data_IF_789806905571
#
_entry.id   IF_789806905571
#
_cell.length_a   1.000
_cell.length_b   1.000
_cell.length_c   1.000
_cell.angle_alpha   90.00
_cell.angle_beta   90.00
_cell.angle_gamma   90.00
#
_symmetry.space_group_name_H-M   'P 1'
#
loop_
_entity.id
_entity.type
_entity.pdbx_description
1 polymer ?
#
# COMPACT_ATOMS: atom_id res chain seq x y z
N UNK A 1 35.49 42.49 -15.24
CA UNK A 1 34.48 43.12 -14.71
C UNK A 1 32.66 42.56 -14.71
N UNK A 2 32.44 41.98 -14.00
CA UNK A 2 32.17 41.96 -12.49
C UNK A 2 30.90 40.48 -12.73
N UNK A 3 31.45 39.94 -11.84
CA UNK A 3 30.56 38.56 -10.77
C UNK A 3 29.37 38.45 -11.47
N UNK A 4 28.61 37.34 -11.77
CA UNK A 4 27.44 36.14 -11.87
C UNK A 4 27.62 35.65 -10.82
N UNK A 5 26.83 35.44 -9.98
CA UNK A 5 26.58 35.16 -8.65
C UNK A 5 26.68 33.66 -8.49
N UNK A 6 27.71 33.33 -7.80
CA UNK A 6 27.11 31.74 -7.00
C UNK A 6 26.18 31.75 -6.37
N UNK A 7 25.06 31.69 -7.13
CA UNK A 7 23.90 31.28 -6.80
C UNK A 7 22.64 30.07 -6.51
N UNK A 8 23.98 29.33 -5.24
CA UNK A 8 22.68 28.63 -4.22
C UNK A 8 22.96 27.28 -4.50
N UNK A 9 23.73 26.37 -4.49
CA UNK A 9 23.05 24.80 -4.50
C UNK A 9 22.19 24.33 -3.68
N UNK A 10 21.75 25.27 -2.55
CA UNK A 10 20.59 24.80 -1.97
C UNK A 10 19.62 24.48 -2.44
N UNK A 11 18.92 25.72 -2.94
CA UNK A 11 17.43 25.77 -4.08
C UNK A 11 17.15 24.93 -5.02
N UNK A 12 18.56 24.49 -5.86
CA UNK A 12 18.27 23.03 -6.88
C UNK A 12 18.33 21.49 -6.06
N UNK A 13 18.94 21.55 -4.72
CA UNK A 13 18.94 20.69 -3.93
C UNK A 13 17.38 20.30 -3.49
N UNK A 14 16.88 21.44 -3.11
CA UNK A 14 15.34 21.64 -2.43
C UNK A 14 14.21 21.40 -3.08
N UNK A 15 14.24 21.94 -4.94
CA UNK A 15 13.55 21.71 -6.10
C UNK A 15 13.89 20.27 -6.54
N UNK A 16 15.24 19.67 -6.32
CA UNK A 16 15.10 18.40 -6.48
C UNK A 16 14.63 17.28 -5.77
N UNK A 17 14.51 17.85 -4.61
CA UNK A 17 14.24 16.87 -3.31
C UNK A 17 12.50 16.43 -3.87
N UNK A 18 11.68 17.65 -3.91
CA UNK A 18 10.45 17.80 -4.01
C UNK A 18 9.98 16.83 -5.50
N UNK A 19 10.85 17.18 -6.62
CA UNK A 19 10.70 16.32 -7.67
C UNK A 19 11.02 15.15 -7.64
N UNK A 20 11.47 13.93 -6.33
CA UNK A 20 12.01 13.06 -6.38
C UNK A 20 10.99 12.10 -5.39
N UNK A 21 10.38 13.06 -4.81
CA UNK A 21 9.55 12.52 -4.17
C UNK A 21 8.50 12.73 -4.76
N UNK A 22 7.62 13.23 -5.79
CA UNK A 22 6.84 13.18 -6.29
C UNK A 22 6.52 11.87 -7.14
N UNK A 23 7.99 11.62 -7.98
CA UNK A 23 8.11 10.58 -8.53
C UNK A 23 8.02 9.56 -8.05
N UNK A 24 8.66 9.28 -6.70
CA UNK A 24 8.60 8.30 -5.84
C UNK A 24 7.03 7.72 -5.11
N UNK A 25 6.46 8.54 -5.16
CA UNK A 25 4.90 8.42 -4.86
C UNK A 25 4.17 8.09 -6.21
N UNK A 26 4.54 8.12 -7.22
CA UNK A 26 3.81 8.06 -8.01
C UNK A 26 4.24 6.31 -8.77
N UNK A 27 5.45 6.06 -8.49
CA UNK A 27 5.97 4.91 -8.49
C UNK A 27 5.55 4.05 -7.44
N UNK A 28 5.17 4.19 -6.21
CA UNK A 28 4.05 3.80 -5.26
C UNK A 28 2.94 3.65 -5.76
N UNK A 29 2.07 4.39 -5.75
CA UNK A 29 0.68 4.61 -6.43
C UNK A 29 0.66 3.23 -7.72
N UNK A 30 1.72 3.20 -8.90
CA UNK A 30 1.72 2.66 -9.47
C UNK A 30 2.11 1.27 -9.12
N UNK A 31 2.82 0.72 -8.28
CA UNK A 31 3.43 -0.36 -7.76
C UNK A 31 2.00 -1.58 -6.72
N UNK A 32 1.39 -0.42 -6.83
CA UNK A 32 0.03 -1.10 -5.35
C UNK A 32 -1.22 -0.91 -6.25
N UNK A 33 -1.18 -0.37 -7.84
CA UNK A 33 -2.63 -0.50 -8.69
C UNK A 33 -2.89 -1.28 -9.06
N UNK A 34 -4.28 -1.48 -9.21
CA UNK A 34 -4.80 -3.10 -9.02
C UNK A 34 -4.55 -3.56 -10.27
N UNK A 35 -4.45 -5.00 -10.65
CA UNK A 35 -3.40 -5.24 -11.63
C UNK A 35 -4.31 -5.48 -13.29
N UNK A 36 -4.80 -4.55 -13.75
CA UNK A 36 -5.64 -5.22 -15.11
C UNK A 36 -4.52 -5.57 -16.01
N UNK A 37 -3.85 -6.77 -15.73
CA UNK A 37 -3.03 -7.63 -16.68
C UNK A 37 -3.78 -7.82 -18.26
N UNK A 38 -3.48 -6.73 -19.13
CA UNK A 38 -4.22 -6.92 -20.20
C UNK A 38 -3.45 -8.59 -20.79
N UNK A 39 -4.55 -9.35 -21.20
CA UNK A 39 -3.75 -10.64 -21.15
C UNK A 39 -3.91 -11.08 -23.27
N UNK A 40 -2.76 -11.28 -23.72
CA UNK A 40 -2.96 -11.56 -25.05
C UNK A 40 -3.92 -12.06 -25.73
N UNK A 41 -4.84 -11.45 -26.18
CA UNK A 41 -6.17 -11.75 -27.03
C UNK A 41 -7.49 -10.73 -26.23
N UNK A 42 -8.63 -10.85 -26.92
CA UNK A 42 -9.88 -10.27 -26.48
C UNK A 42 -10.08 -11.65 -24.98
N UNK A 43 -10.53 -10.38 -24.33
CA UNK A 43 -10.75 -11.54 -22.61
C UNK A 43 -11.89 -12.22 -22.33
N UNK A 44 -11.96 -13.56 -22.10
CA UNK A 44 -13.21 -14.30 -22.34
C UNK A 44 -13.93 -13.58 -20.75
N UNK A 45 -15.14 -13.75 -20.92
CA UNK A 45 -16.25 -12.98 -20.02
C UNK A 45 -15.72 -13.95 -18.18
N UNK A 46 -15.60 -15.04 -18.25
CA UNK A 46 -14.92 -15.42 -16.77
C UNK A 46 -13.60 -14.85 -16.79
N UNK A 47 -12.66 -14.50 -18.13
CA UNK A 47 -11.28 -13.77 -17.27
C UNK A 47 -11.52 -12.53 -16.64
N UNK A 48 -12.68 -11.68 -17.24
CA UNK A 48 -13.26 -10.18 -16.92
C UNK A 48 -13.66 -10.70 -15.31
N UNK A 49 -14.43 -11.68 -15.30
CA UNK A 49 -14.83 -11.87 -14.06
C UNK A 49 -13.73 -11.90 -12.62
N UNK A 50 -12.90 -13.15 -13.18
CA UNK A 50 -11.88 -13.12 -12.22
C UNK A 50 -10.98 -11.70 -11.76
N UNK A 51 -10.88 -10.97 -13.35
CA UNK A 51 -10.07 -10.00 -13.20
C UNK A 51 -10.38 -8.84 -12.32
N UNK A 52 -12.06 -8.64 -12.01
CA UNK A 52 -13.00 -7.81 -10.77
C UNK A 52 -12.83 -8.63 -9.09
N UNK A 53 -13.08 -9.84 -9.62
CA UNK A 53 -13.09 -10.30 -8.39
C UNK A 53 -12.13 -9.89 -7.44
N UNK A 54 -11.11 -10.32 -8.25
CA UNK A 54 -9.36 -10.34 -7.93
C UNK A 54 -9.22 -8.17 -7.48
N UNK A 55 -9.19 -7.55 -8.04
CA UNK A 55 -9.38 -6.44 -7.55
C UNK A 55 -10.47 -5.91 -6.76
N UNK A 56 -11.71 -6.22 -6.34
CA UNK A 56 -12.14 -6.29 -5.15
C UNK A 56 -11.23 -6.87 -4.09
N UNK A 57 -11.03 -8.10 -3.99
CA UNK A 57 -10.81 -8.70 -3.04
C UNK A 57 -9.02 -7.89 -2.76
N UNK A 58 -8.20 -7.17 -3.40
CA UNK A 58 -7.10 -6.57 -3.24
C UNK A 58 -7.58 -5.31 -2.65
N UNK A 59 -8.67 -4.60 -2.97
CA UNK A 59 -9.01 -3.26 -2.29
C UNK A 59 -8.94 -3.18 -0.82
N UNK A 60 -10.16 -4.51 -0.76
CA UNK A 60 -10.57 -4.93 0.63
C UNK A 60 -9.51 -5.58 1.41
N UNK A 61 -8.48 -6.48 0.55
CA UNK A 61 -7.16 -6.93 1.53
C UNK A 61 -6.21 -5.44 2.02
N UNK A 62 -6.18 -4.28 1.21
CA UNK A 62 -5.22 -3.06 1.31
C UNK A 62 -6.44 -2.32 2.53
N UNK A 63 -7.51 -1.93 2.14
CA UNK A 63 -8.17 -1.31 3.29
C UNK A 63 -8.28 -2.08 4.29
N UNK A 64 -8.46 -3.17 4.57
CA UNK A 64 -8.39 -3.52 6.22
C UNK A 64 -6.78 -3.68 6.84
N UNK A 65 -6.02 -3.80 5.52
CA UNK A 65 -4.47 -3.67 6.25
C UNK A 65 -3.88 -2.31 7.05
N UNK A 66 -4.85 -1.34 6.16
CA UNK A 66 -4.72 0.07 6.16
C UNK A 66 -5.95 0.29 7.72
N UNK A 67 -6.49 -0.33 7.52
CA UNK A 67 -7.57 -0.23 8.94
C UNK A 67 -7.16 -0.84 10.27
N UNK A 68 -5.69 -1.28 10.13
CA UNK A 68 -5.03 -1.37 11.37
C UNK A 68 -4.74 -0.30 12.04
N UNK A 69 -4.14 0.52 11.38
CA UNK A 69 -3.57 1.57 11.64
C UNK A 69 -4.76 2.57 12.34
N UNK A 70 -5.91 2.55 12.55
CA UNK A 70 -7.08 3.11 12.99
C UNK A 70 -7.24 2.54 14.46
N UNK A 71 -7.00 1.31 14.47
CA UNK A 71 -7.81 0.23 15.58
C UNK A 71 -6.26 0.76 16.65
N UNK A 72 -6.78 1.48 17.34
CA UNK A 72 -5.38 1.67 18.57
C UNK A 72 -4.81 0.19 19.52
N UNK A 73 -5.83 -0.59 19.17
CA UNK A 73 -5.55 -2.12 20.08
C UNK A 73 -4.23 -2.76 19.12
N UNK A 74 -4.88 -2.80 17.99
CA UNK A 74 -3.92 -3.21 17.04
C UNK A 74 -2.34 -2.07 16.92
N UNK A 75 -2.35 -1.05 17.66
CA UNK A 75 -0.87 -0.68 17.22
C UNK A 75 0.21 -0.72 18.11
N UNK A 76 0.80 -2.38 17.70
CA UNK A 76 1.88 -2.50 18.69
C UNK A 76 3.05 -3.01 18.15
N UNK A 77 4.01 -3.46 18.54
CA UNK A 77 5.48 -3.79 17.92
C UNK A 77 5.75 -4.28 16.96
N UNK A 78 4.65 -5.54 16.27
CA UNK A 78 4.47 -6.09 15.62
C UNK A 78 3.81 -5.82 14.65
N UNK A 79 2.93 -5.18 15.04
CA UNK A 79 1.98 -4.76 13.68
C UNK A 79 3.04 -3.42 13.06
N UNK A 80 3.71 -2.72 13.86
CA UNK A 80 4.95 -1.41 13.59
C UNK A 80 6.09 -2.16 12.56
N UNK A 81 6.01 -3.51 12.97
CA UNK A 81 7.24 -4.36 12.30
C UNK A 81 6.92 -5.02 11.15
N UNK A 82 5.60 -5.02 10.52
CA UNK A 82 5.28 -5.52 9.64
C UNK A 82 4.80 -4.75 9.02
N UNK A 83 4.65 -3.21 9.37
CA UNK A 83 4.12 -2.38 8.55
C UNK A 83 6.13 -1.78 7.87
N UNK A 84 6.56 -1.76 8.35
CA UNK A 84 8.19 -1.48 7.75
C UNK A 84 9.07 -2.25 7.26
N UNK A 85 8.22 -4.00 7.60
CA UNK A 85 8.62 -5.02 6.42
C UNK A 85 8.07 -4.26 4.88
N UNK A 86 6.96 -4.25 4.95
CA UNK A 86 5.66 -3.66 3.74
C UNK A 86 6.30 -2.26 3.13
N UNK A 87 6.77 -1.45 3.81
CA UNK A 87 7.02 0.02 3.07
C UNK A 87 8.40 -0.14 3.25
N UNK A 88 9.42 -0.98 3.45
CA UNK A 88 10.77 -1.47 3.43
C UNK A 88 10.86 -2.03 1.69
N UNK A 89 10.27 -3.04 1.96
CA UNK A 89 9.95 -3.85 0.29
C UNK A 89 9.63 -3.11 -0.63
N UNK A 90 8.73 -2.21 -0.22
CA UNK A 90 8.38 -1.33 -1.43
C UNK A 90 9.24 -0.27 -1.66
N UNK A 91 9.86 0.38 -1.20
CA UNK A 91 11.08 1.68 -0.88
C UNK A 91 11.87 0.94 -1.99
N UNK A 92 12.52 -0.35 -1.50
CA UNK A 92 13.41 -1.29 -2.45
C UNK A 92 13.22 -1.11 -3.60
N UNK A 93 11.98 -1.57 -4.05
CA UNK A 93 11.62 -1.96 -5.85
C UNK A 93 11.47 -0.56 -6.08
N UNK A 94 11.08 0.70 -5.37
CA UNK A 94 10.55 1.89 -6.00
C UNK A 94 11.84 2.40 -6.53
N UNK A 95 13.24 2.22 -5.69
CA UNK A 95 14.44 2.15 -6.08
C UNK A 95 15.07 1.54 -7.18
N UNK A 96 15.39 0.38 -7.45
CA UNK A 96 15.87 -0.39 -8.47
C UNK A 96 14.77 -1.39 -9.33
N UNK A 97 13.54 -1.13 -9.21
CA UNK A 97 13.18 -2.03 -10.73
C UNK A 97 11.35 -2.33 -9.72
N UNK A 98 10.45 -1.60 -10.76
CA UNK A 98 9.11 -1.86 -10.82
C UNK A 98 8.72 -2.96 -11.68
N UNK A 99 8.55 -3.95 -11.94
CA UNK A 99 7.16 -5.02 -12.04
C UNK A 99 6.27 -4.92 -11.47
N UNK A 100 4.94 -5.45 -11.74
CA UNK A 100 3.63 -5.32 -10.90
C UNK A 100 4.04 -6.83 -10.20
N UNK A 101 4.46 -7.75 -11.14
CA UNK A 101 4.44 -8.94 -10.06
C UNK A 101 5.26 -9.04 -8.89
N UNK A 102 6.14 -8.32 -8.67
CA UNK A 102 6.86 -8.59 -7.16
C UNK A 102 5.84 -7.59 -6.18
N UNK A 103 4.81 -7.72 -6.25
CA UNK A 103 3.68 -7.75 -5.31
C UNK A 103 3.13 -8.40 -4.70
N UNK A 104 3.45 -9.48 -5.21
CA UNK A 104 2.51 -11.19 -4.78
C UNK A 104 3.56 -11.46 -3.50
N UNK A 105 5.18 -11.22 -3.52
CA UNK A 105 5.71 -11.79 -2.33
C UNK A 105 5.74 -11.17 -0.98
N UNK A 106 4.77 -9.47 -0.91
CA UNK A 106 4.32 -9.23 0.33
C UNK A 106 3.05 -9.03 0.57
N UNK A 107 1.96 -9.81 -0.34
CA UNK A 107 0.39 -10.15 -0.16
C UNK A 107 0.66 -11.06 1.50
N UNK A 108 1.22 -12.02 1.71
CA UNK A 108 0.92 -12.64 3.04
C UNK A 108 0.94 -11.77 4.36
N UNK A 109 1.84 -10.37 4.21
CA UNK A 109 1.79 -9.72 5.33
C UNK A 109 0.83 -8.53 5.49
N UNK A 110 0.40 -8.32 4.31
CA UNK A 110 -1.16 -7.68 3.83
C UNK A 110 -2.72 -8.28 4.42
N UNK A 111 -2.07 -9.55 4.05
CA UNK A 111 -3.53 -10.55 4.39
C UNK A 111 -3.31 -10.60 5.87
N UNK A 112 -2.05 -10.52 6.47
CA UNK A 112 -2.32 -11.26 8.49
C UNK A 112 -2.80 -9.32 9.08
N UNK A 113 -1.98 -8.84 8.24
CA UNK A 113 -2.84 -7.25 9.02
C UNK A 113 -3.91 -7.06 8.64
N UNK A 114 -5.08 -7.14 7.63
CA UNK A 114 -6.31 -7.47 6.98
C UNK A 114 -6.86 -8.21 8.10
N UNK A 115 -6.34 -9.58 8.49
CA UNK A 115 -7.06 -10.62 9.38
C UNK A 115 -7.27 -9.99 10.56
N UNK A 116 -6.11 -9.37 11.22
CA UNK A 116 -6.33 -8.76 12.76
C UNK A 116 -6.78 -7.34 12.88
N UNK A 117 -7.46 -6.37 11.39
CA UNK A 117 -8.46 -5.83 11.63
C UNK A 117 -9.89 -6.40 11.43
N UNK A 118 -10.00 -7.55 10.73
CA UNK A 118 -11.56 -8.09 10.82
C UNK A 118 -11.53 -8.81 12.07
N UNK A 119 -10.61 -9.38 12.91
CA UNK A 119 -10.59 -10.00 14.27
C UNK A 119 -10.97 -8.99 15.22
N UNK A 120 -10.45 -7.77 15.39
CA UNK A 120 -10.75 -6.91 15.88
C UNK A 120 -11.92 -6.31 15.56
N UNK A 121 -12.54 -6.16 14.80
CA UNK A 121 -13.94 -5.83 14.10
C UNK A 121 -15.20 -6.66 14.97
N UNK A 122 -14.87 -7.50 13.92
CA UNK A 122 -15.69 -9.01 14.72
C UNK A 122 -15.95 -9.09 16.23
N UNK A 123 -14.77 -8.92 16.78
CA UNK A 123 -15.08 -8.94 18.39
C UNK A 123 -15.39 -7.60 19.07
N UNK A 124 -15.39 -6.16 18.22
CA UNK A 124 -15.55 -5.00 18.73
C UNK A 124 -17.62 -5.05 18.53
N UNK A 125 -17.71 -6.08 17.34
CA UNK A 125 -19.41 -6.53 17.28
C UNK A 125 -19.69 -7.51 18.02
N UNK A 126 -19.16 -8.08 18.35
CA UNK A 126 -19.47 -9.30 19.78
C UNK A 126 -20.06 -8.48 20.97
N UNK A 127 -19.26 -7.64 21.77
CA UNK A 127 -19.32 -7.16 22.73
C UNK A 127 -20.26 -6.16 22.60
N UNK A 128 -20.16 -5.51 21.21
CA UNK A 128 -21.87 -4.23 21.62
C UNK A 128 -23.16 -5.68 21.61
N UNK A 129 -23.16 -6.70 21.01
CA UNK A 129 -24.09 -7.43 20.98
C UNK A 129 -24.55 -7.86 21.99
N UNK A 130 -23.56 -8.00 22.93
CA UNK A 130 -24.01 -9.10 24.10
C UNK A 130 -24.23 -7.65 25.36
N UNK A 131 -23.96 -6.24 25.20
CA UNK A 131 -24.08 -5.16 25.78
C UNK A 131 -25.54 -4.78 25.52
N UNK A 132 -25.64 -4.66 24.14
CA UNK A 132 -27.58 -4.51 23.79
C UNK A 132 -28.49 -5.68 24.19
N UNK A 133 -28.20 -6.63 24.76
CA UNK A 133 -28.41 -7.91 25.43
C UNK A 133 -29.28 -7.68 27.04
N UNK A 134 -28.62 -7.15 27.12
CA UNK A 134 -29.06 -6.76 29.09
C UNK A 134 -29.59 -5.82 29.56
#
# INVERSE_FOLDING_TARGET
MLLRPLLDGSVLIFSTGSFMLNLALKKAAYFWLPPFHEGKGQPSKAETVARVIWAIQFIVLIGAAIGCLFIARLRNRETTLLWLAIMGYTAVHMLFYVIFRYREPIMPLVCVLAALTFESLVHYWQLQRIGANK
#
